data_IF_793042199449
#
_entry.id   IF_793042199449
#
_cell.length_a   1.000
_cell.length_b   1.000
_cell.length_c   1.000
_cell.angle_alpha   90.00
_cell.angle_beta   90.00
_cell.angle_gamma   90.00
#
_symmetry.space_group_name_H-M   'P 1'
#
loop_
_entity.id
_entity.type
_entity.pdbx_description
1 polymer ?
#
# COMPACT_ATOMS: atom_id res chain seq x y z
N UNK A 1 15.23 19.29 -14.41
CA UNK A 1 13.95 17.59 -14.34
C UNK A 1 14.51 16.38 -14.95
N UNK A 2 14.87 16.58 -16.03
CA UNK A 2 15.16 15.40 -17.28
C UNK A 2 16.33 14.42 -16.76
N UNK A 3 17.59 15.57 -16.32
CA UNK A 3 19.02 15.10 -15.68
C UNK A 3 18.63 14.27 -14.33
N UNK A 4 17.93 14.74 -13.14
CA UNK A 4 17.63 14.39 -12.01
C UNK A 4 17.18 12.59 -11.88
N UNK A 5 15.85 12.72 -12.81
CA UNK A 5 15.17 11.40 -13.36
C UNK A 5 15.56 10.32 -13.54
N UNK A 6 16.64 10.90 -15.06
CA UNK A 6 17.59 9.94 -15.07
C UNK A 6 18.30 9.04 -14.29
N UNK A 7 19.34 9.65 -13.24
CA UNK A 7 19.92 9.47 -12.12
C UNK A 7 18.77 8.57 -11.15
N UNK A 8 17.81 8.63 -11.09
CA UNK A 8 16.75 8.30 -10.17
C UNK A 8 16.29 6.80 -10.98
N UNK A 9 16.04 6.94 -12.43
CA UNK A 9 15.97 5.68 -12.96
C UNK A 9 16.78 4.45 -13.23
N UNK A 10 18.07 4.98 -12.83
CA UNK A 10 19.20 3.94 -12.64
C UNK A 10 19.48 3.18 -11.26
N UNK A 11 18.99 4.21 -10.59
CA UNK A 11 18.62 3.62 -8.58
C UNK A 11 17.29 2.77 -8.41
N UNK A 12 15.99 3.06 -9.25
CA UNK A 12 14.74 2.32 -8.92
C UNK A 12 14.23 0.73 -9.88
N UNK A 13 15.49 0.72 -10.76
CA UNK A 13 16.03 -0.16 -11.87
C UNK A 13 16.22 -1.28 -11.35
N UNK A 14 15.54 -2.15 -10.49
CA UNK A 14 15.94 -3.99 -9.91
C UNK A 14 16.83 -4.44 -10.76
N UNK A 15 18.01 -4.63 -10.18
CA UNK A 15 19.21 -5.95 -10.61
C UNK A 15 18.77 -7.07 -10.61
N UNK A 16 19.06 -7.67 -12.33
CA UNK A 16 18.85 -9.35 -12.90
C UNK A 16 18.93 -10.01 -11.21
N UNK A 17 20.25 -9.69 -10.19
CA UNK A 17 20.25 -10.51 -9.57
C UNK A 17 19.39 -11.00 -8.18
N UNK A 18 18.73 -9.52 -7.83
CA UNK A 18 17.45 -9.39 -7.20
C UNK A 18 15.98 -9.73 -7.72
N UNK A 19 16.12 -9.55 -8.94
CA UNK A 19 14.76 -10.62 -9.02
C UNK A 19 14.76 -11.59 -9.02
N UNK A 20 16.31 -12.14 -9.30
CA UNK A 20 16.52 -13.59 -9.40
C UNK A 20 15.90 -14.38 -8.44
N UNK A 21 16.92 -13.44 -7.15
CA UNK A 21 16.30 -14.16 -5.83
C UNK A 21 14.63 -13.98 -4.64
N UNK A 22 14.49 -12.99 -5.56
CA UNK A 22 12.68 -12.77 -5.27
C UNK A 22 12.25 -13.53 -6.16
N UNK A 23 12.39 -13.94 -6.89
CA UNK A 23 11.64 -14.91 -7.61
C UNK A 23 11.85 -16.54 -6.88
N UNK A 24 13.17 -16.82 -6.68
CA UNK A 24 13.16 -18.14 -5.95
C UNK A 24 12.67 -18.30 -5.14
N UNK A 25 12.25 -17.61 -4.01
CA UNK A 25 11.48 -17.15 -2.89
C UNK A 25 10.17 -17.30 -3.30
N UNK A 26 9.65 -16.77 -4.15
CA UNK A 26 8.41 -16.19 -4.74
C UNK A 26 7.40 -17.88 -5.24
N UNK A 27 8.53 -18.44 -6.10
CA UNK A 27 8.70 -19.97 -6.46
C UNK A 27 8.11 -20.88 -5.57
N UNK A 28 9.12 -20.92 -4.24
CA UNK A 28 9.14 -21.56 -3.38
C UNK A 28 8.17 -21.43 -2.40
N UNK A 29 7.47 -20.25 -2.15
CA UNK A 29 6.53 -19.97 -1.09
C UNK A 29 4.91 -20.45 -2.22
N UNK A 30 5.00 -20.10 -3.15
CA UNK A 30 3.97 -20.46 -3.87
C UNK A 30 3.41 -21.87 -4.03
N UNK A 31 4.51 -22.68 -4.22
CA UNK A 31 4.43 -24.22 -4.19
C UNK A 31 3.99 -24.67 -3.17
N UNK A 32 4.71 -24.38 -2.01
CA UNK A 32 4.19 -24.70 -0.42
C UNK A 32 3.19 -23.86 -0.35
N UNK A 33 2.26 -23.21 -0.62
CA UNK A 33 1.10 -23.10 -0.63
C UNK A 33 0.01 -24.06 -1.33
N UNK A 34 0.20 -24.48 -2.81
CA UNK A 34 -0.31 -25.00 -3.54
C UNK A 34 -0.27 -26.21 -3.48
N UNK A 35 0.59 -26.72 -2.86
CA UNK A 35 0.79 -28.38 -2.17
C UNK A 35 -0.44 -27.96 -1.43
N UNK A 36 -0.35 -27.14 -0.23
CA UNK A 36 -1.37 -27.37 0.94
C UNK A 36 -3.25 -27.43 0.76
N UNK A 37 -3.47 -25.98 -0.68
CA UNK A 37 -4.48 -26.28 -0.69
C UNK A 37 -5.33 -27.23 -1.45
N UNK A 38 -4.44 -28.41 -2.39
CA UNK A 38 -5.06 -29.50 -3.05
C UNK A 38 -6.15 -30.04 -2.00
N UNK A 39 -6.10 -30.57 -0.70
CA UNK A 39 -6.28 -30.84 0.25
C UNK A 39 -7.75 -30.52 0.66
N UNK A 40 -8.36 -29.24 0.35
CA UNK A 40 -9.37 -28.36 0.10
C UNK A 40 -10.35 -27.97 -1.02
N UNK A 41 -11.34 -28.92 -1.25
CA UNK A 41 -11.79 -28.68 -2.17
C UNK A 41 -12.83 -27.40 -2.36
N UNK A 42 -13.21 -26.41 -0.76
CA UNK A 42 -13.57 -25.09 -1.26
C UNK A 42 -12.52 -23.88 -1.97
N UNK A 43 -11.09 -24.44 -2.38
CA UNK A 43 -10.42 -23.47 -2.88
C UNK A 43 -9.99 -24.12 -4.10
N UNK A 44 -10.66 -23.22 -5.20
CA UNK A 44 -10.21 -23.04 -6.71
C UNK A 44 -9.41 -22.86 -7.23
N UNK A 45 -8.59 -21.89 -6.59
CA UNK A 45 -7.38 -21.10 -7.47
C UNK A 45 -6.60 -20.56 -6.78
N UNK A 46 -5.37 -20.43 -6.68
CA UNK A 46 -4.18 -19.65 -6.31
C UNK A 46 -3.54 -18.75 -7.33
N UNK A 47 -3.36 -17.63 -7.20
CA UNK A 47 -2.56 -16.09 -7.85
C UNK A 47 -1.25 -15.46 -6.86
N UNK A 48 -0.42 -14.72 -7.85
CA UNK A 48 0.14 -13.66 -7.24
C UNK A 48 -0.46 -12.54 -7.06
N UNK A 49 -0.37 -11.73 -6.26
CA UNK A 49 -1.12 -10.58 -6.18
C UNK A 49 0.01 -9.33 -6.01
N UNK A 50 -0.18 -8.25 -5.67
CA UNK A 50 0.41 -6.79 -5.23
C UNK A 50 1.27 -6.55 -5.85
N UNK A 51 2.58 -6.05 -5.70
CA UNK A 51 3.34 -5.12 -6.18
C UNK A 51 4.66 -5.91 -6.47
N UNK A 52 4.28 -7.03 -6.38
CA UNK A 52 5.67 -8.35 -7.05
C UNK A 52 4.89 -8.88 -8.15
N UNK A 53 3.79 -9.13 -8.48
CA UNK A 53 2.69 -9.53 -9.11
C UNK A 53 3.05 -8.39 -10.30
N UNK A 54 2.68 -7.27 -9.92
CA UNK A 54 2.86 -5.95 -11.05
C UNK A 54 4.17 -5.77 -11.65
N UNK A 55 5.01 -6.31 -11.14
CA UNK A 55 6.27 -5.85 -10.84
C UNK A 55 6.51 -4.47 -11.04
N UNK A 56 6.21 -3.69 -9.75
CA UNK A 56 6.19 -2.22 -9.48
C UNK A 56 6.80 -2.32 -8.07
N UNK A 57 7.35 -3.16 -7.75
CA UNK A 57 7.57 -3.37 -6.27
C UNK A 57 9.24 -2.64 -5.63
N UNK A 58 9.45 -2.37 -5.02
CA UNK A 58 11.29 -1.57 -4.39
C UNK A 58 11.61 -2.57 -4.32
N UNK A 59 12.82 -2.34 -4.39
CA UNK A 59 14.38 -3.61 -4.14
C UNK A 59 14.34 -3.99 -3.04
N UNK A 60 13.83 -3.41 -1.69
CA UNK A 60 14.12 -3.33 -0.31
C UNK A 60 13.19 -3.94 0.29
N UNK A 61 11.80 -4.27 -0.11
CA UNK A 61 10.37 -4.31 0.73
C UNK A 61 9.20 -4.85 -0.24
N UNK A 62 9.95 -5.87 -1.25
CA UNK A 62 8.92 -6.41 -2.12
C UNK A 62 8.15 -7.69 -1.15
N UNK A 63 7.36 -7.65 -0.67
CA UNK A 63 6.45 -8.39 -0.08
C UNK A 63 6.13 -9.63 -1.06
N UNK A 64 5.40 -10.96 -0.78
CA UNK A 64 4.72 -11.36 -1.59
C UNK A 64 3.35 -11.80 -1.23
N UNK A 65 2.44 -11.37 -2.20
CA UNK A 65 0.99 -11.86 -1.58
C UNK A 65 0.53 -12.57 -2.13
N UNK A 66 0.46 -14.06 -2.11
CA UNK A 66 -0.24 -15.39 -2.49
C UNK A 66 -1.78 -14.73 -2.06
N UNK A 67 -2.36 -15.23 -3.20
CA UNK A 67 -4.49 -15.18 -2.79
C UNK A 67 -4.30 -16.42 -3.08
N UNK A 68 -5.33 -17.07 -2.14
CA UNK A 68 -6.29 -18.28 -2.14
C UNK A 68 -7.46 -18.00 -1.96
N UNK A 69 -8.18 -18.77 -3.60
CA UNK A 69 -9.61 -18.25 -3.94
C UNK A 69 -9.95 -19.45 -3.35
N UNK A 70 -11.49 -18.62 -2.93
CA UNK A 70 -12.04 -19.67 -2.24
C UNK A 70 -13.51 -19.81 -3.04
N UNK A 71 -14.20 -21.15 -3.17
CA UNK A 71 -15.96 -21.02 -3.57
C UNK A 71 -16.54 -20.12 -3.18
N UNK A 72 -17.81 -19.08 -4.06
CA UNK A 72 -18.15 -18.08 -3.45
C UNK A 72 -19.39 -18.55 -2.25
N UNK A 73 -19.69 -19.58 -2.11
CA UNK A 73 -20.73 -20.92 -1.66
C UNK A 73 -20.09 -20.84 -0.06
N UNK A 74 -18.86 -20.37 -0.06
CA UNK A 74 -18.14 -21.15 1.51
C UNK A 74 -18.24 -20.37 2.35
N UNK A 75 -18.94 -20.64 3.87
CA UNK A 75 -19.26 -19.35 4.64
C UNK A 75 -17.57 -18.62 5.20
N UNK A 76 -18.10 -17.29 6.06
CA UNK A 76 -16.58 -16.64 6.34
C UNK A 76 -16.12 -17.61 7.61
N UNK A 77 -16.26 -17.95 8.29
CA UNK A 77 -16.25 -18.64 9.35
C UNK A 77 -14.87 -20.06 9.00
N UNK A 78 -15.77 -20.74 7.49
CA UNK A 78 -14.93 -21.52 6.95
C UNK A 78 -13.78 -21.31 6.12
N UNK A 79 -13.97 -19.96 5.56
CA UNK A 79 -13.10 -19.49 4.63
C UNK A 79 -11.99 -18.97 5.82
N UNK A 80 -12.44 -18.23 7.00
CA UNK A 80 -11.32 -18.21 8.31
C UNK A 80 -10.27 -19.22 8.30
N UNK A 81 -11.46 -20.57 8.65
CA UNK A 81 -10.40 -21.24 9.42
C UNK A 81 -9.37 -22.41 8.38
N UNK A 82 -10.11 -22.78 7.27
CA UNK A 82 -9.08 -22.98 6.32
C UNK A 82 -7.97 -22.42 5.84
N UNK A 83 -7.91 -20.82 5.66
CA UNK A 83 -7.50 -19.78 5.43
C UNK A 83 -6.10 -20.11 6.48
N UNK A 84 -5.99 -20.25 7.73
CA UNK A 84 -5.02 -20.07 9.12
C UNK A 84 -4.56 -21.42 8.77
N UNK A 85 -5.28 -22.92 8.56
CA UNK A 85 -4.76 -24.46 7.94
C UNK A 85 -3.81 -24.46 7.47
N UNK A 86 -4.34 -23.54 6.34
CA UNK A 86 -3.73 -23.75 4.81
C UNK A 86 -2.05 -23.27 5.25
N UNK A 87 -2.00 -21.64 5.39
CA UNK A 87 -0.99 -21.20 5.84
C UNK A 87 -0.17 -21.21 6.62
N UNK A 88 -0.83 -21.86 8.12
CA UNK A 88 0.27 -22.05 9.28
C UNK A 88 0.96 -23.48 8.36
N UNK A 89 0.52 -24.59 7.88
CA UNK A 89 0.63 -25.68 6.87
C UNK A 89 1.97 -25.63 6.36
N UNK A 90 1.12 -24.87 5.07
CA UNK A 90 2.18 -24.31 4.20
C UNK A 90 3.58 -23.45 4.43
N UNK A 91 3.57 -22.69 5.63
CA UNK A 91 4.91 -21.72 5.95
C UNK A 91 5.25 -22.15 7.39
N UNK A 92 5.24 -23.33 7.60
CA UNK A 92 5.48 -23.59 9.14
C UNK A 92 6.55 -24.14 9.40
N UNK A 93 7.61 -24.05 8.28
CA UNK A 93 9.14 -23.89 8.62
C UNK A 93 9.92 -22.45 8.99
N UNK A 94 8.79 -21.03 8.59
CA UNK A 94 8.71 -20.21 8.50
C UNK A 94 8.32 -19.25 9.70
N UNK A 95 8.04 -19.94 10.50
CA UNK A 95 7.09 -19.55 11.70
C UNK A 95 6.05 -18.65 11.64
N UNK A 96 4.72 -19.27 10.66
CA UNK A 96 4.51 -18.25 10.49
C UNK A 96 3.07 -17.44 11.87
N UNK A 97 2.44 -16.68 11.31
CA UNK A 97 1.64 -16.02 12.16
C UNK A 97 0.63 -15.42 11.87
N UNK A 98 -0.68 -15.39 12.75
CA UNK A 98 -2.27 -14.15 11.88
C UNK A 98 -1.96 -12.87 11.71
N UNK A 99 -2.18 -12.60 10.96
CA UNK A 99 -2.62 -10.91 10.49
C UNK A 99 -4.35 -10.68 10.29
N UNK A 100 -4.81 -9.20 10.90
CA UNK A 100 -5.85 -9.34 10.83
C UNK A 100 -5.91 -7.82 9.86
N UNK A 101 -6.90 -8.05 9.14
CA UNK A 101 -7.57 -6.81 7.76
C UNK A 101 -8.72 -6.92 7.85
N UNK A 102 -9.90 -6.99 7.03
CA UNK A 102 -11.33 -7.54 7.67
C UNK A 102 -11.03 -8.67 7.47
N UNK A 103 -10.41 -9.62 6.84
CA UNK A 103 -10.63 -10.92 7.42
C UNK A 103 -8.67 -11.70 7.55
N UNK A 104 -8.88 -12.32 8.40
CA UNK A 104 -7.28 -12.91 8.75
C UNK A 104 -6.76 -13.29 7.42
N UNK A 105 -5.41 -13.46 7.36
CA UNK A 105 -4.57 -13.63 6.81
C UNK A 105 -3.10 -14.17 7.35
N UNK A 106 -2.17 -14.96 6.87
CA UNK A 106 -0.74 -15.85 7.25
C UNK A 106 0.50 -15.33 6.58
N UNK A 107 0.76 -14.73 7.37
CA UNK A 107 2.42 -14.16 7.34
C UNK A 107 3.46 -15.30 7.83
N UNK A 108 4.38 -15.39 7.05
CA UNK A 108 5.87 -15.54 7.80
C UNK A 108 6.95 -15.19 6.97
N UNK A 109 8.04 -14.99 6.70
CA UNK A 109 9.39 -14.65 6.42
C UNK A 109 10.18 -15.59 5.51
N UNK A 110 10.26 -15.68 4.73
CA UNK A 110 11.66 -16.03 3.91
C UNK A 110 12.33 -15.66 3.82
N UNK A 111 13.84 -15.48 4.49
CA UNK A 111 15.11 -14.74 4.59
C UNK A 111 14.26 -13.21 4.96
N UNK A 112 14.92 -12.47 4.13
CA UNK A 112 14.02 -11.00 4.44
C UNK A 112 12.82 -10.34 3.73
N UNK A 113 12.45 -11.63 3.01
CA UNK A 113 10.86 -11.40 2.03
C UNK A 113 9.69 -11.62 2.97
N UNK A 114 8.63 -10.50 3.58
CA UNK A 114 7.39 -11.22 4.06
C UNK A 114 6.66 -12.19 2.62
N UNK A 115 6.12 -13.29 3.22
CA UNK A 115 5.07 -13.62 2.42
C UNK A 115 3.85 -13.85 2.87
N UNK A 116 2.49 -13.44 2.83
CA UNK A 116 1.63 -12.99 2.66
C UNK A 116 0.57 -14.19 1.67
N UNK A 117 -0.46 -15.43 3.09
CA UNK A 117 -1.05 -15.96 2.27
C UNK A 117 -2.59 -15.21 2.45
N UNK A 118 -3.42 -14.65 1.75
CA UNK A 118 -4.69 -13.66 1.69
C UNK A 118 -5.67 -14.50 0.89
N UNK A 119 -6.91 -14.42 1.96
CA UNK A 119 -7.45 -15.36 1.41
C UNK A 119 -8.84 -14.42 0.47
N UNK A 120 -9.81 -14.75 -0.77
CA UNK A 120 -10.12 -14.06 -1.53
C UNK A 120 -11.28 -14.55 -1.87
N UNK A 121 -12.81 -14.35 -2.50
CA UNK A 121 -13.56 -15.10 -2.94
C UNK A 121 -13.51 -14.92 -4.13
N UNK A 122 -13.76 -16.29 -5.06
CA UNK A 122 -14.32 -16.16 -6.63
C UNK A 122 -15.33 -15.55 -7.55
N UNK A 123 -15.44 -14.38 -7.45
CA UNK A 123 -16.52 -13.36 -7.47
C UNK A 123 -16.33 -13.40 -8.93
N UNK A 124 -17.49 -12.48 -9.51
CA UNK A 124 -17.58 -11.91 -10.68
C UNK A 124 -17.02 -10.32 -10.47
N UNK A 125 -16.52 -9.52 -11.53
CA UNK A 125 -16.34 -8.31 -11.22
C UNK A 125 -17.43 -7.43 -10.92
N UNK A 126 -17.13 -6.83 -9.95
CA UNK A 126 -17.99 -5.79 -8.90
C UNK A 126 -19.62 -6.80 -8.04
N UNK A 127 -19.35 -7.99 -7.93
CA UNK A 127 -20.13 -8.77 -6.98
C UNK A 127 -18.63 -9.05 -5.61
N UNK A 128 -18.33 -7.96 -4.93
CA UNK A 128 -17.26 -8.54 -3.92
C UNK A 128 -17.90 -8.66 -2.70
N UNK A 129 -17.83 -9.34 -2.08
CA UNK A 129 -17.94 -9.76 -0.45
C UNK A 129 -16.91 -9.32 0.20
N UNK A 130 -15.41 -9.33 -0.14
CA UNK A 130 -14.48 -8.62 1.13
C UNK A 130 -14.14 -7.85 0.03
N UNK A 131 -13.01 -6.59 0.67
CA UNK A 131 -12.44 -5.85 0.09
C UNK A 131 -11.30 -6.68 -0.55
N UNK A 132 -10.92 -7.71 -0.19
CA UNK A 132 -9.63 -8.66 -0.78
C UNK A 132 -10.03 -9.23 -2.35
N UNK A 133 -11.10 -9.22 -2.67
CA UNK A 133 -11.51 -9.88 -3.63
C UNK A 133 -11.34 -8.85 -4.63
N UNK A 134 -11.02 -7.52 -4.41
CA UNK A 134 -10.80 -6.46 -5.99
C UNK A 134 -9.40 -7.11 -5.74
N UNK A 135 -8.45 -7.53 -5.13
CA UNK A 135 -7.26 -7.51 -5.70
C UNK A 135 -6.24 -8.10 -6.58
N UNK A 136 -6.91 -9.30 -6.96
CA UNK A 136 -6.68 -10.26 -7.67
C UNK A 136 -7.26 -9.33 -9.26
N UNK A 137 -8.64 -8.61 -9.12
CA UNK A 137 -8.59 -8.20 -10.50
C UNK A 137 -7.81 -6.42 -10.44
N UNK A 138 -7.33 -5.71 -9.30
CA UNK A 138 -6.26 -5.02 -9.55
C UNK A 138 -5.02 -5.21 -10.15
N UNK A 139 -4.74 -6.73 -9.52
CA UNK A 139 -3.47 -7.18 -9.97
C UNK A 139 -3.29 -7.27 -11.57
N UNK A 140 -4.53 -8.04 -12.08
CA UNK A 140 -4.52 -8.62 -13.17
C UNK A 140 -4.81 -7.30 -14.62
N UNK A 141 -5.86 -6.30 -13.94
CA UNK A 141 -5.97 -4.81 -14.51
C UNK A 141 -4.49 -4.17 -14.60
N UNK A 142 -3.75 -4.05 -13.82
CA UNK A 142 -2.38 -3.34 -13.97
C UNK A 142 -1.71 -3.96 -14.51
N UNK A 143 -1.71 -5.54 -14.77
CA UNK A 143 -1.01 -6.14 -15.45
C UNK A 143 -0.69 -5.85 -16.91
N UNK A 144 -2.10 -6.03 -17.52
CA UNK A 144 -2.44 -5.56 -18.49
C UNK A 144 -2.16 -3.93 -19.23
N UNK A 145 -2.50 -3.05 -17.80
CA UNK A 145 -2.64 -1.58 -18.50
C UNK A 145 -1.40 -1.15 -18.00
N UNK A 146 -0.68 -1.96 -17.71
CA UNK A 146 1.17 -0.57 -17.35
C UNK A 146 2.42 -1.16 -17.82
N UNK A 147 2.84 -0.37 -19.14
CA UNK A 147 3.98 -1.06 -19.84
C UNK A 147 4.98 -0.91 -19.01
N UNK A 148 6.02 -1.63 -19.44
CA UNK A 148 7.26 -1.81 -18.84
C UNK A 148 7.85 -0.50 -18.68
N UNK A 149 7.57 0.56 -19.12
CA UNK A 149 8.10 2.16 -19.12
C UNK A 149 7.52 2.44 -17.75
N UNK A 150 6.15 2.35 -17.99
CA UNK A 150 5.06 2.71 -16.81
C UNK A 150 5.18 1.98 -15.42
N UNK A 151 5.79 1.23 -15.16
CA UNK A 151 6.20 0.22 -14.16
C UNK A 151 7.70 1.08 -13.07
N UNK A 152 8.85 1.80 -14.34
CA UNK A 152 9.75 1.56 -13.85
C UNK A 152 9.41 3.88 -12.67
N UNK A 153 8.11 4.18 -13.84
CA UNK A 153 7.83 5.54 -13.46
C UNK A 153 6.52 5.33 -11.92
N UNK A 154 6.50 4.02 -12.04
CA UNK A 154 5.61 4.09 -10.74
C UNK A 154 6.76 3.78 -9.41
N UNK A 155 8.06 2.95 -9.79
CA UNK A 155 8.84 2.73 -8.63
C UNK A 155 9.58 4.28 -8.36
N UNK A 156 9.40 4.93 -9.26
CA UNK A 156 10.00 6.37 -9.09
C UNK A 156 9.22 6.92 -8.29
N UNK A 157 7.90 7.39 -8.53
CA UNK A 157 6.92 7.98 -7.44
C UNK A 157 6.85 7.08 -6.07
N UNK A 158 7.09 5.75 -6.05
CA UNK A 158 6.72 4.61 -4.85
C UNK A 158 7.92 5.49 -3.65
N UNK A 159 9.31 6.00 -4.27
CA UNK A 159 10.42 6.07 -4.10
C UNK A 159 10.05 7.81 -3.66
N UNK A 160 9.68 8.69 -4.62
CA UNK A 160 9.47 10.22 -4.01
C UNK A 160 8.24 10.33 -2.70
N UNK A 161 7.50 9.36 -3.10
CA UNK A 161 6.22 9.34 -1.73
C UNK A 161 7.25 9.00 -0.48
N UNK A 162 7.69 7.67 -0.69
CA UNK A 162 8.55 7.26 0.82
C UNK A 162 9.21 8.12 1.26
N UNK A 163 10.49 8.56 0.30
CA UNK A 163 11.74 9.28 1.29
C UNK A 163 10.94 10.90 1.60
N UNK A 164 9.75 10.84 1.23
CA UNK A 164 8.97 12.39 2.21
C UNK A 164 7.82 12.14 2.89
N UNK A 165 7.80 10.72 3.66
CA UNK A 165 7.26 10.26 4.13
C UNK A 165 5.49 10.02 3.82
N UNK A 166 4.95 10.04 3.47
CA UNK A 166 3.95 9.94 2.71
C UNK A 166 3.81 8.84 1.83
N UNK A 167 4.22 7.77 1.88
CA UNK A 167 3.99 6.46 1.29
C UNK A 167 3.36 5.16 2.05
N UNK A 168 2.55 4.82 2.37
CA UNK A 168 2.05 3.66 2.78
C UNK A 168 0.01 4.20 3.23
N UNK A 169 -0.72 3.31 3.22
CA UNK A 169 -2.07 3.61 3.41
C UNK A 169 -3.00 3.15 5.03
N UNK A 170 -1.67 2.56 5.67
CA UNK A 170 -1.20 2.54 7.28
C UNK A 170 -2.55 3.16 7.54
N UNK A 171 -3.12 3.26 9.25
CA UNK A 171 -3.49 4.19 9.55
C UNK A 171 -2.18 5.36 10.32
N UNK A 172 -1.25 4.39 10.55
CA UNK A 172 -0.02 5.52 11.07
C UNK A 172 0.33 6.83 9.91
N UNK A 173 0.54 6.00 9.11
CA UNK A 173 0.67 7.35 7.80
C UNK A 173 -0.59 8.00 7.26
N UNK A 174 -1.91 7.23 6.94
CA UNK A 174 -2.35 7.99 5.96
C UNK A 174 -2.28 8.24 4.52
N UNK A 175 -1.33 7.71 4.21
CA UNK A 175 -0.34 7.87 2.60
C UNK A 175 -0.71 7.48 1.72
N UNK A 176 -0.33 7.76 0.45
CA UNK A 176 -0.85 7.34 -0.45
C UNK A 176 0.11 5.54 -0.72
N UNK A 177 -0.85 5.12 -1.18
CA UNK A 177 -1.07 3.43 -1.55
C UNK A 177 0.34 3.22 -2.54
N UNK A 178 0.86 1.78 -2.46
CA UNK A 178 1.38 1.29 -3.63
C UNK A 178 0.35 1.33 -4.88
N UNK A 179 -0.70 0.85 -4.77
CA UNK A 179 -1.84 1.08 -5.92
C UNK A 179 -2.55 2.40 -6.26
N UNK A 180 -2.49 3.50 -4.76
CA UNK A 180 -2.45 4.90 -5.56
C UNK A 180 -1.45 5.16 -6.81
N UNK A 181 -0.03 4.75 -6.30
CA UNK A 181 0.48 5.52 -7.02
C UNK A 181 0.76 4.45 -8.26
N UNK A 182 0.03 3.93 -8.72
CA UNK A 182 -0.30 2.80 -10.13
C UNK A 182 -1.23 3.76 -11.31
N UNK A 183 -2.16 3.85 -10.02
CA UNK A 183 -3.52 4.57 -10.71
C UNK A 183 -3.37 5.93 -11.23
N UNK A 184 -2.01 6.59 -10.44
CA UNK A 184 -1.83 7.94 -10.89
C UNK A 184 -0.97 7.52 -12.10
N UNK A 185 -0.23 6.83 -11.87
CA UNK A 185 0.75 6.56 -13.67
C UNK A 185 0.08 6.62 -14.45
N UNK A 186 -0.90 5.75 -14.11
CA UNK A 186 -2.34 4.54 -15.45
C UNK A 186 -2.81 6.15 -15.67
N UNK A 187 -3.13 7.40 -15.44
CA UNK A 187 -3.75 8.37 -15.76
C UNK A 187 -2.96 9.42 -16.31
N UNK A 188 -1.54 9.66 -15.41
CA UNK A 188 -0.46 10.70 -16.55
C UNK A 188 0.43 10.08 -16.74
N UNK A 189 0.39 8.59 -17.14
CA UNK A 189 1.52 8.33 -18.04
C UNK A 189 2.72 8.17 -17.46
N UNK A 190 3.26 9.17 -16.39
CA UNK A 190 4.71 9.37 -15.74
C UNK A 190 4.95 10.06 -15.09
N UNK A 191 5.59 10.01 -14.42
CA UNK A 191 6.04 10.86 -12.88
C UNK A 191 6.09 12.25 -13.31
N UNK A 192 6.70 12.64 -14.08
CA UNK A 192 6.76 14.47 -14.36
C UNK A 192 5.49 14.73 -14.54
N UNK A 193 4.52 14.10 -15.10
CA UNK A 193 3.20 14.35 -15.55
C UNK A 193 2.53 14.61 -14.40
N UNK A 194 2.53 13.57 -13.50
CA UNK A 194 2.07 13.54 -11.73
C UNK A 194 2.63 14.64 -11.33
N UNK A 195 3.67 14.72 -11.39
CA UNK A 195 4.15 16.13 -10.76
C UNK A 195 3.20 17.13 -11.24
N UNK A 196 3.38 17.56 -12.18
CA UNK A 196 2.82 18.58 -13.32
C UNK A 196 1.43 18.87 -12.76
N UNK A 197 0.32 17.78 -12.69
CA UNK A 197 -0.80 17.63 -12.49
C UNK A 197 -1.19 17.99 -11.22
N UNK A 198 -0.33 17.32 -10.11
CA UNK A 198 -0.81 17.26 -8.52
C UNK A 198 -0.53 18.89 -8.27
N UNK A 199 0.51 19.38 -8.51
CA UNK A 199 1.16 20.75 -8.60
C UNK A 199 -0.34 21.85 -8.84
N UNK A 200 -1.09 21.48 -9.41
CA UNK A 200 -2.01 22.74 -10.04
C UNK A 200 -3.13 21.65 -9.43
N UNK A 201 -3.33 20.56 -8.63
CA UNK A 201 -4.72 19.83 -8.77
C UNK A 201 -5.64 20.87 -7.86
N UNK A 202 -6.57 21.21 -8.19
CA UNK A 202 -7.84 21.76 -7.30
C UNK A 202 -8.59 21.18 -6.10
N UNK A 203 -9.10 21.95 -5.74
CA UNK A 203 -10.19 21.41 -4.20
C UNK A 203 -10.98 19.99 -4.93
N UNK A 204 -11.80 19.57 -4.54
CA UNK A 204 -12.73 18.68 -5.34
C UNK A 204 -12.56 17.77 -6.57
N UNK A 205 -11.10 17.91 -7.02
CA UNK A 205 -10.56 17.71 -8.42
C UNK A 205 -10.72 16.07 -8.81
N UNK A 206 -11.08 15.57 -9.57
CA UNK A 206 -11.96 13.90 -9.79
C UNK A 206 -10.21 13.61 -10.44
N UNK A 207 -9.54 12.79 -10.28
CA UNK A 207 -8.48 12.17 -11.34
C UNK A 207 -9.21 10.63 -11.68
N UNK A 208 -9.66 10.10 -12.82
CA UNK A 208 -10.47 9.04 -13.15
C UNK A 208 -11.40 9.29 -13.75
N UNK A 209 -12.96 8.16 -13.93
CA UNK A 209 -13.93 8.67 -14.82
C UNK A 209 -14.93 8.14 -13.65
N UNK A 210 -16.05 8.50 -13.06
CA UNK A 210 -16.71 8.33 -12.43
C UNK A 210 -18.53 9.18 -12.40
N UNK A 211 -19.33 8.45 -12.34
CA UNK A 211 -20.53 9.58 -12.18
C UNK A 211 -21.30 9.56 -10.48
N UNK A 212 -20.22 9.55 -9.61
CA UNK A 212 -20.46 9.78 -8.07
C UNK A 212 -19.61 10.72 -7.69
N UNK A 213 -20.95 11.56 -7.20
CA UNK A 213 -19.82 12.98 -6.01
C UNK A 213 -19.46 12.25 -5.12
N UNK A 214 -18.21 12.49 -4.59
CA UNK A 214 -17.55 12.62 -3.20
C UNK A 214 -17.11 13.44 -2.68
N UNK A 215 -16.89 13.76 -1.52
CA UNK A 215 -16.80 15.33 -0.36
C UNK A 215 -15.48 15.23 0.01
N UNK A 216 -14.50 14.90 -0.97
CA UNK A 216 -13.05 14.84 -0.41
C UNK A 216 -12.39 15.84 -1.04
N UNK A 217 -11.19 16.37 -0.45
CA UNK A 217 -10.23 16.75 -0.68
C UNK A 217 -9.66 17.17 -1.95
N UNK A 218 -9.43 15.50 -2.49
CA UNK A 218 -9.23 15.10 -4.09
C UNK A 218 -9.82 13.70 -4.19
N UNK A 219 -9.57 13.01 -5.65
CA UNK A 219 -10.49 11.83 -5.65
C UNK A 219 -9.94 11.39 -6.87
N UNK A 220 -9.51 10.31 -6.51
CA UNK A 220 -8.65 9.12 -7.34
C UNK A 220 -9.87 7.71 -7.31
N UNK A 221 -10.73 7.61 -8.47
CA UNK A 221 -10.96 6.39 -8.78
C UNK A 221 -10.59 5.25 -9.07
N UNK A 222 -11.00 4.24 -8.80
CA UNK A 222 -10.49 2.97 -8.70
C UNK A 222 -10.98 2.38 -10.32
N UNK A 223 -9.55 2.24 -10.92
CA UNK A 223 -10.16 2.04 -12.41
C UNK A 223 -10.99 0.51 -12.89
N UNK A 224 -11.60 -0.42 -11.52
CA UNK A 224 -11.79 -1.21 -11.36
C UNK A 224 -13.31 -1.39 -10.96
N UNK A 225 -13.53 -0.23 -10.18
CA UNK A 225 -14.79 0.01 -9.30
C UNK A 225 -14.79 1.42 -9.72
N UNK A 226 -15.78 2.39 -10.00
CA UNK A 226 -16.07 3.36 -9.97
C UNK A 226 -16.52 4.13 -9.29
N UNK A 227 -17.39 3.25 -7.99
CA UNK A 227 -18.07 3.55 -6.36
C UNK A 227 -16.87 3.78 -5.69
N UNK A 228 -15.54 3.22 -6.02
CA UNK A 228 -14.33 3.68 -4.96
C UNK A 228 -13.46 4.35 -4.97
N UNK A 229 -13.19 5.83 -3.89
CA UNK A 229 -12.78 6.90 -3.80
C UNK A 229 -11.10 5.75 -3.35
N UNK A 230 -9.68 6.15 -3.48
CA UNK A 230 -8.58 5.81 -3.76
C UNK A 230 -8.03 6.43 -2.72
N UNK A 231 -8.71 7.77 -2.81
CA UNK A 231 -7.89 9.05 -1.95
C UNK A 231 -8.87 8.86 -0.42
N UNK A 232 -9.44 8.35 -0.20
CA UNK A 232 -10.77 7.90 1.07
C UNK A 232 -9.77 8.10 2.31
N UNK A 233 -8.47 7.28 1.84
CA UNK A 233 -7.51 6.88 3.41
C UNK A 233 -6.45 8.14 3.37
N UNK A 234 -6.37 8.55 2.44
CA UNK A 234 -5.14 9.40 2.16
C UNK A 234 -5.26 11.23 3.62
N UNK A 235 -4.79 11.42 3.89
CA UNK A 235 -4.92 12.72 5.12
C UNK A 235 -5.30 13.33 4.78
N UNK A 236 -5.47 14.81 4.63
CA UNK A 236 -6.13 16.30 4.20
C UNK A 236 -3.85 16.94 4.02
N UNK A 237 -3.43 16.56 5.58
CA UNK A 237 -2.63 16.55 5.53
C UNK A 237 -1.04 16.30 4.72
N UNK A 238 -1.49 14.91 4.36
CA UNK A 238 -0.38 14.48 3.31
C UNK A 238 -0.74 14.63 1.88
N UNK A 239 -2.24 15.08 1.87
CA UNK A 239 -2.39 15.28 0.15
C UNK A 239 -1.85 16.61 -0.25
N UNK A 240 -1.67 17.92 1.17
CA UNK A 240 -1.41 18.73 1.21
C UNK A 240 0.10 19.17 0.93
N UNK A 241 0.99 18.08 1.69
CA UNK A 241 2.21 18.14 1.79
C UNK A 241 2.66 17.43 0.26
N UNK A 242 1.85 16.30 -0.45
CA UNK A 242 1.99 15.87 -1.64
C UNK A 242 2.06 17.30 -2.66
N UNK A 243 0.83 17.99 -2.60
CA UNK A 243 1.00 19.12 -3.28
C UNK A 243 2.12 19.92 -2.95
N UNK A 244 2.40 20.45 -2.06
CA UNK A 244 3.62 21.63 -2.20
C UNK A 244 4.81 20.71 -2.13
N UNK A 245 5.21 19.23 -1.97
CA UNK A 245 6.34 18.99 -2.15
C UNK A 245 6.99 18.42 -4.03
N UNK A 246 5.45 18.28 -5.12
CA UNK A 246 4.99 18.83 -6.25
C UNK A 246 5.60 19.95 -7.11
N UNK A 247 5.41 20.98 -6.37
CA UNK A 247 5.36 22.53 -6.40
C UNK A 247 6.80 22.77 -6.28
N UNK A 248 7.29 22.46 -5.68
CA UNK A 248 8.74 22.42 -5.04
C UNK A 248 9.68 21.71 -5.83
N UNK A 249 9.46 20.75 -6.34
CA UNK A 249 9.93 20.08 -7.48
C UNK A 249 10.09 20.11 -8.58
N UNK A 250 8.61 20.71 -9.09
CA UNK A 250 8.96 21.24 -9.76
C UNK A 250 9.46 22.59 -10.57
N UNK A 251 9.38 23.34 -9.52
CA UNK A 251 10.31 24.74 -9.78
C UNK A 251 11.60 24.79 -9.91
N UNK A 252 12.06 23.35 -8.48
CA UNK A 252 13.90 23.64 -8.65
C UNK A 252 14.08 21.75 -8.62
N UNK A 253 13.82 21.30 -9.12
CA UNK A 253 13.99 20.25 -9.10
C UNK A 253 15.24 19.44 -8.40
N UNK A 254 15.63 18.70 -7.47
CA UNK A 254 16.55 17.98 -6.69
C UNK A 254 16.53 16.42 -6.23
N UNK A 255 17.91 15.74 -6.31
CA UNK A 255 18.29 14.96 -5.65
C UNK A 255 17.94 14.31 -4.58
N UNK A 256 17.54 15.48 -3.26
CA UNK A 256 16.89 15.43 -1.76
C UNK A 256 15.59 15.27 -1.87
N UNK A 257 14.88 15.38 -2.80
CA UNK A 257 13.59 14.67 -2.71
C UNK A 257 13.55 13.37 -3.07
N UNK A 258 14.36 12.20 -2.94
CA UNK A 258 14.70 11.22 -3.13
C UNK A 258 15.81 10.79 -2.55
N UNK A 259 16.45 11.59 -1.76
CA UNK A 259 17.13 10.81 -0.81
C UNK A 259 16.39 11.26 0.49
N UNK A 260 16.91 10.32 1.68
CA UNK A 260 16.37 10.41 3.16
C UNK A 260 17.09 12.03 3.96
N UNK A 261 16.32 12.86 4.13
CA UNK A 261 16.77 13.92 5.13
C UNK A 261 17.47 13.27 6.32
N UNK A 262 18.38 13.42 6.68
CA UNK A 262 18.67 13.45 8.29
C UNK A 262 17.98 14.73 9.04
N UNK A 263 17.04 14.13 9.95
CA UNK A 263 16.32 15.67 10.85
C UNK A 263 17.73 16.05 11.51
N UNK A 264 17.38 17.43 11.84
CA UNK A 264 18.29 18.17 12.37
C UNK A 264 17.24 18.21 13.89
N UNK A 265 17.72 17.90 14.38
CA UNK A 265 16.94 18.19 16.14
C UNK A 265 16.91 19.47 16.45
N UNK A 266 16.07 20.08 16.14
CA UNK A 266 15.55 21.64 17.00
C UNK A 266 15.44 21.08 18.65
N UNK A 267 16.14 22.20 19.31
CA UNK A 267 16.05 22.20 20.67
C UNK A 267 14.54 23.57 20.63
N UNK A 268 13.98 23.73 20.06
CA UNK A 268 13.33 25.26 20.25
C UNK A 268 11.71 24.90 20.74
N UNK A 269 11.67 25.55 21.78
CA UNK A 269 9.81 25.61 22.50
C UNK A 269 9.83 24.31 23.22
N UNK A 270 11.04 23.58 23.88
CA UNK A 270 11.13 22.54 24.12
C UNK A 270 10.27 22.22 25.85
N UNK A 271 10.21 23.94 26.17
CA UNK A 271 9.85 24.22 27.35
C UNK A 271 8.37 23.65 27.24
N UNK A 272 7.73 24.23 26.18
CA UNK A 272 6.26 23.69 25.65
C UNK A 272 5.75 22.53 25.50
N UNK A 273 6.59 21.20 25.47
CA UNK A 273 6.39 19.64 25.12
C UNK A 273 5.83 18.86 26.49
N UNK A 274 4.55 18.92 26.47
CA UNK A 274 4.42 17.74 27.50
C UNK A 274 4.28 16.28 26.70
N UNK A 275 4.77 15.35 27.43
CA UNK A 275 5.16 14.04 26.87
C UNK A 275 4.51 13.66 27.91
N UNK A 276 3.49 12.71 26.70
CA UNK A 276 2.27 11.44 27.85
C UNK A 276 2.78 10.19 27.77
N UNK A 277 3.53 9.29 28.65
CA UNK A 277 3.77 8.02 28.74
C UNK A 277 2.83 7.11 29.56
N UNK A 278 2.13 6.00 29.06
CA UNK A 278 1.72 4.89 28.96
C UNK A 278 1.61 4.00 28.82
N UNK A 279 1.37 2.37 29.62
CA UNK A 279 1.41 0.97 29.28
C UNK A 279 0.01 0.98 28.29
N UNK A 280 0.32 -0.04 26.98
CA UNK A 280 -1.05 -0.31 26.35
C UNK A 280 -0.42 -1.70 26.11
N UNK A 281 -2.03 -2.71 26.10
CA UNK A 281 -2.20 -3.92 25.29
C UNK A 281 -1.62 -4.28 24.15
N UNK A 282 -0.84 -4.78 23.80
CA UNK A 282 -0.30 -5.83 22.61
C UNK A 282 -1.33 -5.93 21.73
N UNK A 283 -1.54 -5.62 20.77
CA UNK A 283 -2.43 -5.51 19.45
C UNK A 283 -2.49 -5.02 17.72
N UNK A 284 -2.73 -5.27 16.79
CA UNK A 284 -2.55 -4.86 15.25
C UNK A 284 -1.96 -3.60 15.58
N UNK A 285 -1.02 -3.42 14.72
CA UNK A 285 -0.53 -1.90 14.66
C UNK A 285 -1.77 -0.62 14.31
N UNK A 286 -2.38 -1.03 13.61
CA UNK A 286 -3.59 0.16 13.12
C UNK A 286 -4.61 0.03 14.04
N UNK A 287 -4.89 -0.87 14.90
CA UNK A 287 -5.89 -0.40 15.70
C UNK A 287 -5.41 0.23 16.58
N UNK A 288 -3.45 -0.20 17.59
CA UNK A 288 -2.94 0.77 18.17
C UNK A 288 -2.83 2.29 17.52
N UNK A 289 -2.64 2.22 16.41
CA UNK A 289 -2.77 3.93 15.94
C UNK A 289 -3.91 4.22 16.02
N UNK A 290 -4.89 3.76 15.35
CA UNK A 290 -5.95 4.21 15.54
C UNK A 290 -6.44 4.58 16.81
N UNK A 291 -6.38 3.75 17.77
CA UNK A 291 -6.11 4.79 19.49
C UNK A 291 -5.56 5.54 19.46
N UNK A 292 -4.09 5.96 19.68
CA UNK A 292 -3.38 6.56 19.68
C UNK A 292 -3.60 8.03 18.78
N UNK A 293 -4.34 8.04 17.81
CA UNK A 293 -4.75 9.24 17.23
C UNK A 293 -6.21 9.84 17.65
N UNK A 294 -7.11 8.85 18.15
CA UNK A 294 -8.26 9.43 18.60
C UNK A 294 -7.81 10.22 20.06
N UNK A 295 -6.94 9.72 20.98
CA UNK A 295 -6.46 10.00 22.31
C UNK A 295 -5.89 11.18 22.01
N UNK A 296 -4.96 11.33 20.94
CA UNK A 296 -4.45 12.79 20.54
C UNK A 296 -5.04 13.62 20.22
N UNK A 297 -6.08 13.75 19.64
CA UNK A 297 -7.19 14.45 18.94
C UNK A 297 -7.58 14.74 20.18
N UNK A 298 -8.19 13.95 21.30
CA UNK A 298 -9.40 14.13 22.16
C UNK A 298 -8.16 15.41 23.36
N UNK A 299 -7.12 14.75 23.57
CA UNK A 299 -6.08 15.13 24.32
C UNK A 299 -5.65 17.15 23.86
N UNK A 300 -6.00 17.01 22.66
CA UNK A 300 -5.41 18.03 21.88
C UNK A 300 -7.25 19.41 22.09
N UNK A 301 -7.88 18.67 21.63
CA UNK A 301 -9.38 19.72 22.01
C UNK A 301 -9.74 20.20 23.44
N UNK A 302 -9.40 19.02 24.65
CA UNK A 302 -9.05 19.04 26.12
C UNK A 302 -8.30 20.23 26.78
N UNK A 303 -7.21 20.71 25.62
CA UNK A 303 -5.82 21.47 25.78
C UNK A 303 -6.66 22.72 25.35
N UNK A 304 -7.10 22.96 24.54
CA UNK A 304 -7.39 24.01 23.85
C UNK A 304 -8.53 24.38 24.54
N UNK A 305 -9.52 23.62 25.21
CA UNK A 305 -10.51 24.40 25.67
C UNK A 305 -10.25 24.85 27.09
N UNK A 306 -9.29 24.21 27.51
CA UNK A 306 -8.43 24.11 28.81
C UNK A 306 -7.60 25.85 28.83
N UNK A 307 -7.78 25.94 27.22
CA UNK A 307 -7.06 27.45 26.96
C UNK A 307 -5.50 27.46 26.81
N UNK A 308 -4.85 26.43 26.32
CA UNK A 308 -3.46 26.23 26.20
C UNK A 308 -3.50 25.74 24.81
#
# INVERSE_FOLDING_TARGET
MKQILSKIRKSVILSKNVKKLKKQIADEAYLLVENQIKNYPEITGLEFGGSYAKDTWLSKEADIDIFIKFKKTVSDEKFTEITKKVGFESLKKYNPYVRYSEHPYVEARIKKTKINVVPCYEVNLGEWKSSADRSPFHTKHMQKSLTTKMRNEVRILKTFLKVNKIYGAEIAKQGFSGYVSEVLILNFNNFENVIKSIAQIQQGQIIGKTSKVFETAIVIIDPIDSNRNLAAAISNENIGKFILLCRAFENKPNLEFFNQKKLKLSKNNWENVLVVKFNFKMRSPDIIWGQIKKATTSLATQLQLGGF
#
